data_IF_581999786639
#
_entry.id   IF_581999786639
#
_cell.length_a   1.000
_cell.length_b   1.000
_cell.length_c   1.000
_cell.angle_alpha   90.00
_cell.angle_beta   90.00
_cell.angle_gamma   90.00
#
_symmetry.space_group_name_H-M   'P 1'
#
loop_
_entity.id
_entity.type
_entity.pdbx_description
1 polymer ?
#
# COMPACT_ATOMS: atom_id res chain seq x y z
N UNK A 1 -3.06 8.72 27.52
CA UNK A 1 -2.02 7.45 26.76
C UNK A 1 -0.93 7.78 26.36
N UNK A 2 0.04 6.83 26.99
CA UNK A 2 1.65 7.13 27.63
C UNK A 2 1.65 6.13 25.92
N UNK A 3 2.93 6.85 25.47
CA UNK A 3 3.52 6.63 23.69
C UNK A 3 3.80 5.08 24.12
N UNK A 4 3.84 4.28 24.76
CA UNK A 4 4.64 2.77 25.39
C UNK A 4 2.86 2.13 24.81
N UNK A 5 1.95 2.52 25.51
CA UNK A 5 0.41 2.09 25.30
C UNK A 5 -0.05 2.66 23.92
N UNK A 6 0.45 3.26 23.06
CA UNK A 6 0.34 3.29 21.92
C UNK A 6 1.17 2.01 20.75
N UNK A 7 2.29 2.19 21.14
CA UNK A 7 3.22 1.17 20.58
C UNK A 7 2.37 -0.39 20.26
N UNK A 8 2.29 -0.53 21.81
CA UNK A 8 1.31 -2.07 21.78
C UNK A 8 0.28 -2.28 20.98
N UNK A 9 -0.29 -1.27 20.95
CA UNK A 9 -1.81 -1.17 20.40
C UNK A 9 -1.55 -1.29 18.47
N UNK A 10 0.16 -0.64 18.14
CA UNK A 10 0.02 -1.14 16.95
C UNK A 10 0.34 -2.02 16.67
N UNK A 11 1.08 -2.56 17.50
CA UNK A 11 2.18 -3.95 17.19
C UNK A 11 1.16 -4.92 17.25
N UNK A 12 -0.01 -5.24 17.99
CA UNK A 12 -1.29 -5.92 18.04
C UNK A 12 -2.19 -5.72 16.54
N UNK A 13 -2.05 -4.36 16.31
CA UNK A 13 -2.84 -4.56 15.36
C UNK A 13 -2.09 -4.87 13.51
N UNK A 14 -0.21 -5.06 13.53
CA UNK A 14 0.38 -5.37 13.07
C UNK A 14 -0.05 -7.51 12.43
N UNK A 15 -0.19 -7.76 14.28
CA UNK A 15 0.21 -9.32 14.38
C UNK A 15 -1.00 -9.67 13.34
N UNK A 16 -2.77 -8.92 13.51
CA UNK A 16 -3.87 -9.05 12.84
C UNK A 16 -3.82 -9.00 11.38
N UNK A 17 -3.00 -8.17 11.15
CA UNK A 17 -3.07 -7.58 9.57
C UNK A 17 -1.81 -8.90 9.29
N UNK A 18 -1.13 -9.44 9.83
CA UNK A 18 0.07 -10.43 9.24
C UNK A 18 -1.27 -11.84 9.21
N UNK A 19 -1.94 -11.89 10.12
CA UNK A 19 -2.78 -13.19 10.13
C UNK A 19 -4.10 -12.98 8.74
N UNK A 20 -4.54 -11.76 8.46
CA UNK A 20 -5.36 -11.30 7.24
C UNK A 20 -4.24 -12.19 6.15
N UNK A 21 -2.80 -11.60 5.98
CA UNK A 21 -2.18 -11.64 4.80
C UNK A 21 -1.40 -13.38 4.51
N UNK A 22 -1.40 -14.31 5.82
CA UNK A 22 -1.31 -15.38 5.53
C UNK A 22 -2.76 -16.05 5.57
N UNK A 23 -3.75 -15.58 5.82
CA UNK A 23 -5.13 -16.32 4.98
C UNK A 23 -5.44 -15.86 3.35
N UNK A 24 -5.13 -14.77 2.86
CA UNK A 24 -4.88 -14.55 1.53
C UNK A 24 -3.59 -15.32 0.77
N UNK A 25 -2.46 -14.87 1.43
CA UNK A 25 -1.40 -15.95 0.55
C UNK A 25 -1.80 -17.53 0.82
N UNK A 26 -2.37 -18.08 2.00
CA UNK A 26 -3.13 -19.64 2.14
C UNK A 26 -4.39 -19.61 0.29
N UNK A 27 -4.87 -18.79 0.22
CA UNK A 27 -5.61 -18.79 -0.30
C UNK A 27 -5.43 -18.21 -1.77
N UNK A 28 -4.70 -17.69 -2.25
CA UNK A 28 -4.08 -17.06 -3.44
C UNK A 28 -3.39 -17.96 -3.79
N UNK A 29 -2.44 -18.66 -3.08
CA UNK A 29 -1.51 -20.02 -3.79
C UNK A 29 -2.09 -20.59 -4.79
N UNK A 30 -1.44 -20.81 -5.32
CA UNK A 30 -1.26 -22.09 -6.60
C UNK A 30 -1.52 -23.01 -6.26
N UNK A 31 -2.83 -24.19 -6.18
CA UNK A 31 -2.72 -25.38 -5.84
C UNK A 31 -1.47 -26.63 -5.94
N UNK A 32 -1.51 -26.52 -7.25
CA UNK A 32 -0.41 -27.40 -8.31
C UNK A 32 0.86 -26.57 -8.39
N UNK A 33 1.27 -25.44 -8.06
CA UNK A 33 2.19 -24.99 -8.20
C UNK A 33 2.49 -23.66 -7.19
N UNK A 34 2.97 -23.96 -5.54
CA UNK A 34 3.31 -23.30 -4.47
C UNK A 34 4.08 -22.66 -4.63
N UNK A 35 4.79 -22.13 -5.70
CA UNK A 35 5.87 -20.94 -5.50
C UNK A 35 4.85 -19.81 -6.22
N UNK A 36 3.77 -20.02 -7.05
CA UNK A 36 2.82 -18.87 -8.01
C UNK A 36 1.25 -18.45 -7.50
N UNK A 37 1.07 -17.08 -6.65
CA UNK A 37 -0.24 -16.80 -6.82
C UNK A 37 -1.00 -17.04 -7.89
N UNK A 38 -2.08 -17.91 -7.91
CA UNK A 38 -3.24 -18.02 -9.09
C UNK A 38 -4.44 -17.04 -8.58
N UNK A 39 -4.66 -15.98 -9.56
CA UNK A 39 -5.63 -14.98 -9.22
C UNK A 39 -6.62 -14.86 -9.95
N UNK A 40 -6.79 -15.72 -10.68
CA UNK A 40 -8.08 -16.05 -11.30
C UNK A 40 -9.20 -16.38 -10.89
N UNK A 41 -10.37 -15.73 -11.41
CA UNK A 41 -11.83 -16.01 -10.27
C UNK A 41 -12.23 -17.62 -9.92
N UNK A 42 -12.45 -17.91 -9.12
CA UNK A 42 -12.54 -19.73 -8.96
C UNK A 42 -13.64 -19.51 -9.28
N UNK A 43 -14.51 -20.85 -9.95
CA UNK A 43 -15.96 -20.63 -10.38
C UNK A 43 -16.82 -21.19 -9.47
N UNK A 44 -16.35 -22.00 -8.34
CA UNK A 44 -16.79 -22.14 -6.81
C UNK A 44 -17.46 -21.06 -6.18
N UNK A 45 -17.32 -19.64 -6.38
CA UNK A 45 -17.51 -18.66 -5.95
C UNK A 45 -18.73 -17.46 -7.18
N UNK A 46 -18.73 -17.95 -7.70
CA UNK A 46 -19.65 -17.25 -8.63
C UNK A 46 -20.84 -17.93 -8.96
N UNK A 47 -21.58 -17.08 -8.01
CA UNK A 47 -23.23 -17.20 -7.92
C UNK A 47 -23.79 -16.62 -9.17
N UNK A 48 -24.51 -17.47 -9.82
CA UNK A 48 -25.77 -16.59 -10.80
C UNK A 48 -26.62 -16.09 -10.61
N UNK A 49 -27.52 -15.28 -10.63
CA UNK A 49 -28.84 -15.10 -10.47
C UNK A 49 -29.45 -14.87 -11.95
N UNK A 50 -30.09 -15.86 -12.39
CA UNK A 50 -31.08 -16.57 -13.59
C UNK A 50 -32.66 -16.37 -13.06
N UNK A 51 -33.15 -16.06 -14.46
CA UNK A 51 -34.43 -16.39 -14.52
C UNK A 51 -35.06 -17.90 -15.09
N UNK A 52 -35.65 -18.89 -14.32
CA UNK A 52 -36.29 -19.96 -15.34
C UNK A 52 -37.80 -20.13 -15.31
N UNK A 53 -38.25 -20.38 -16.37
CA UNK A 53 -39.48 -20.61 -16.86
C UNK A 53 -40.33 -21.98 -15.77
N UNK A 54 -40.97 -21.61 -15.40
CA UNK A 54 -41.39 -22.68 -14.81
C UNK A 54 -42.69 -23.69 -15.47
N UNK A 55 -43.31 -24.22 -14.88
CA UNK A 55 -44.09 -25.14 -16.16
C UNK A 55 -45.28 -24.30 -16.59
N UNK A 56 -45.74 -23.67 -15.44
CA UNK A 56 -47.19 -22.46 -15.99
C UNK A 56 -46.65 -21.30 -16.25
N UNK A 57 -45.28 -20.94 -17.08
CA UNK A 57 -45.10 -20.29 -17.94
C UNK A 57 -44.33 -18.79 -17.37
N UNK A 58 -44.74 -18.24 -15.76
CA UNK A 58 -44.23 -17.96 -15.27
C UNK A 58 -42.40 -18.07 -14.98
N UNK A 59 -41.95 -16.42 -14.98
CA UNK A 59 -40.42 -16.74 -14.45
C UNK A 59 -40.37 -16.59 -12.99
N UNK A 60 -39.28 -17.38 -12.74
CA UNK A 60 -39.25 -17.47 -11.48
C UNK A 60 -37.45 -16.61 -11.29
N UNK A 61 -36.90 -16.41 -10.30
CA UNK A 61 -35.69 -16.35 -10.05
C UNK A 61 -35.36 -17.03 -9.16
N UNK A 62 -33.80 -17.87 -9.95
CA UNK A 62 -33.45 -18.74 -9.28
C UNK A 62 -32.01 -18.08 -9.09
N UNK A 63 -31.46 -18.95 -7.51
CA UNK A 63 -29.97 -18.74 -7.86
C UNK A 63 -28.97 -20.03 -7.93
N UNK A 64 -27.92 -20.06 -8.23
CA UNK A 64 -26.88 -21.37 -8.45
C UNK A 64 -25.77 -20.84 -9.15
N UNK A 65 -24.74 -22.01 -8.20
CA UNK A 65 -23.43 -21.58 -8.92
C UNK A 65 -23.11 -21.67 -10.81
N UNK A 66 -22.14 -21.27 -11.36
CA UNK A 66 -21.92 -21.44 -12.65
C UNK A 66 -21.58 -22.83 -12.81
N UNK A 67 -21.21 -23.39 -12.07
CA UNK A 67 -20.67 -25.37 -11.80
C UNK A 67 -21.90 -25.79 -12.07
N UNK A 68 -22.81 -25.59 -11.07
CA UNK A 68 -24.28 -26.37 -10.93
C UNK A 68 -24.80 -25.80 -12.66
N UNK A 69 -24.90 -24.83 -12.99
CA UNK A 69 -25.58 -24.66 -13.95
C UNK A 69 -24.99 -25.37 -15.70
N UNK A 70 -23.65 -25.30 -15.54
CA UNK A 70 -23.10 -26.50 -16.57
C UNK A 70 -23.20 -27.57 -16.29
N UNK A 71 -22.96 -27.98 -15.42
CA UNK A 71 -23.21 -29.34 -15.45
C UNK A 71 -24.90 -29.76 -15.75
N UNK A 72 -25.78 -29.21 -15.38
CA UNK A 72 -27.09 -28.81 -15.71
C UNK A 72 -27.58 -28.95 -16.98
N UNK A 73 -26.46 -28.53 -18.02
CA UNK A 73 -26.54 -28.06 -19.13
C UNK A 73 -25.96 -28.89 -20.28
N UNK A 74 -24.59 -29.68 -20.14
CA UNK A 74 -23.99 -30.36 -20.16
C UNK A 74 -24.38 -32.09 -20.15
N UNK A 75 -25.09 -32.01 -19.05
CA UNK A 75 -25.89 -33.51 -18.11
C UNK A 75 -24.48 -34.09 -17.26
N UNK A 76 -23.06 -33.43 -17.16
CA UNK A 76 -21.87 -34.01 -16.46
C UNK A 76 -21.20 -32.93 -16.11
N UNK A 77 -20.91 -32.91 -14.80
CA UNK A 77 -20.18 -32.13 -14.14
C UNK A 77 -18.91 -31.71 -14.59
N UNK A 78 -19.16 -30.74 -15.11
CA UNK A 78 -17.59 -30.00 -15.63
C UNK A 78 -16.43 -29.75 -14.76
N UNK A 79 -15.32 -30.05 -15.20
CA UNK A 79 -14.02 -28.90 -14.11
C UNK A 79 -13.92 -28.01 -14.49
N UNK A 80 -14.45 -27.01 -13.79
CA UNK A 80 -14.07 -25.52 -14.24
C UNK A 80 -12.78 -24.93 -13.56
N UNK A 81 -11.81 -24.69 -14.63
CA UNK A 81 -10.61 -24.33 -13.97
C UNK A 81 -10.17 -22.94 -14.07
N UNK A 82 -11.29 -21.94 -14.87
CA UNK A 82 -11.27 -20.42 -14.86
C UNK A 82 -12.88 -19.69 -15.19
N UNK A 83 -13.00 -18.97 -14.09
CA UNK A 83 -14.31 -17.85 -14.40
C UNK A 83 -13.84 -16.46 -14.44
N UNK A 84 -14.29 -15.68 -15.01
CA UNK A 84 -13.97 -14.26 -15.25
C UNK A 84 -14.85 -13.17 -15.14
N UNK A 85 -14.64 -12.52 -13.93
CA UNK A 85 -15.48 -11.36 -13.27
C UNK A 85 -15.06 -10.04 -13.79
N UNK A 86 -15.74 -8.88 -14.13
CA UNK A 86 -15.11 -7.35 -14.35
C UNK A 86 -15.61 -6.73 -13.55
N UNK A 87 -15.60 -6.99 -11.82
CA UNK A 87 -15.86 -6.14 -10.71
C UNK A 87 -14.82 -6.49 -9.67
N UNK A 88 -14.27 -5.45 -9.05
CA UNK A 88 -13.30 -4.81 -8.10
C UNK A 88 -12.06 -6.49 -7.92
N UNK A 89 -11.14 -6.20 -8.93
CA UNK A 89 -10.19 -7.42 -8.80
C UNK A 89 -9.54 -7.18 -7.08
N UNK A 90 -9.60 -8.49 -6.83
CA UNK A 90 -9.22 -8.99 -5.53
C UNK A 90 -7.44 -8.52 -5.46
N UNK A 91 -7.15 -8.56 -6.82
CA UNK A 91 -5.49 -8.34 -7.02
C UNK A 91 -5.26 -6.56 -5.99
N UNK A 92 -6.32 -5.85 -6.76
CA UNK A 92 -6.12 -4.39 -6.78
C UNK A 92 -6.17 -4.09 -5.33
N UNK A 93 -7.09 -4.56 -4.57
CA UNK A 93 -7.58 -4.44 -3.04
C UNK A 93 -6.26 -5.13 -2.77
N UNK A 94 -5.56 -6.11 -2.54
CA UNK A 94 -4.61 -6.89 -1.74
C UNK A 94 -3.21 -5.85 -2.02
N UNK A 95 -2.80 -5.23 -3.43
CA UNK A 95 -2.14 -4.34 -3.57
C UNK A 95 -2.10 -2.98 -3.27
N UNK A 96 -3.32 -3.04 -3.21
CA UNK A 96 -3.47 -1.24 -1.97
C UNK A 96 -3.40 -1.67 -0.70
N UNK A 97 -3.75 -2.37 -0.25
CA UNK A 97 -3.31 -3.36 1.26
C UNK A 97 -2.22 -3.54 1.75
N UNK A 98 -1.34 -3.61 0.69
CA UNK A 98 0.11 -3.81 0.83
C UNK A 98 0.93 -2.16 0.80
N UNK A 99 0.78 -1.36 -0.05
CA UNK A 99 1.00 -0.25 -0.46
C UNK A 99 0.72 0.80 0.57
N UNK A 100 -0.29 0.35 1.43
CA UNK A 100 -1.11 1.09 2.88
C UNK A 100 0.13 0.59 4.16
N UNK A 101 0.36 -0.29 4.10
CA UNK A 101 1.39 -1.19 5.27
C UNK A 101 2.91 -0.36 5.08
N UNK A 102 3.13 -0.59 3.81
CA UNK A 102 4.43 -0.05 3.37
C UNK A 102 4.49 1.62 4.31
N UNK A 103 3.71 2.41 3.49
CA UNK A 103 3.23 3.72 4.83
C UNK A 103 3.65 3.51 6.00
N UNK A 104 2.53 2.87 6.58
CA UNK A 104 2.39 2.67 7.87
C UNK A 104 3.81 2.30 8.30
N UNK A 105 4.58 1.09 8.09
CA UNK A 105 5.45 0.83 8.61
C UNK A 105 6.84 1.92 8.48
N UNK A 106 7.23 2.77 7.06
CA UNK A 106 7.88 3.78 6.63
C UNK A 106 7.54 4.91 8.32
N UNK A 107 6.21 5.08 8.58
CA UNK A 107 6.13 5.95 9.53
C UNK A 107 6.21 5.32 11.43
N UNK A 108 6.51 4.25 10.72
CA UNK A 108 6.59 3.72 12.47
C UNK A 108 8.02 3.92 12.71
N UNK A 109 9.24 3.35 11.47
CA UNK A 109 10.53 3.61 11.48
C UNK A 109 10.95 5.15 11.86
N UNK A 110 9.86 6.01 11.49
CA UNK A 110 10.14 7.23 11.33
C UNK A 110 9.81 7.98 12.84
N UNK A 111 9.06 7.42 13.85
CA UNK A 111 8.93 7.62 14.83
C UNK A 111 9.56 7.05 15.91
N UNK A 112 9.98 5.75 15.46
CA UNK A 112 11.16 5.25 16.75
C UNK A 112 12.38 5.45 16.21
N UNK A 113 12.72 6.65 15.24
CA UNK A 113 14.43 6.97 14.97
C UNK A 113 14.99 6.45 14.13
N UNK A 114 14.38 4.94 13.04
CA UNK A 114 15.21 3.95 13.06
C UNK A 114 15.30 4.16 11.67
N UNK A 115 14.89 5.51 10.88
CA UNK A 115 14.93 6.07 9.52
C UNK A 115 15.80 7.03 10.06
N UNK A 116 16.58 7.86 8.73
CA UNK A 116 17.55 9.00 9.02
C UNK A 116 16.98 10.16 8.84
N UNK A 117 16.96 11.01 9.39
CA UNK A 117 16.45 12.17 9.09
C UNK A 117 17.01 12.56 8.13
N UNK A 118 16.26 13.20 7.03
CA UNK A 118 16.93 14.00 5.71
C UNK A 118 17.54 15.18 6.50
N UNK A 119 19.07 14.79 6.32
CA UNK A 119 20.05 15.80 6.59
C UNK A 119 20.29 16.27 5.64
N UNK A 120 19.08 17.75 5.69
CA UNK A 120 19.43 18.60 4.06
C UNK A 120 20.87 19.04 4.19
N UNK A 121 21.83 18.72 3.25
CA UNK A 121 22.93 19.67 3.57
C UNK A 121 23.16 20.23 2.91
N UNK A 122 22.57 21.41 3.67
CA UNK A 122 22.22 22.98 3.42
C UNK A 122 24.00 23.65 3.12
N UNK A 123 25.01 22.95 3.49
CA UNK A 123 26.11 23.18 3.18
C UNK A 123 26.53 23.25 1.80
N UNK A 124 25.80 22.14 0.73
CA UNK A 124 25.87 22.02 -0.38
C UNK A 124 25.21 22.57 -1.09
N UNK A 125 24.16 23.18 -0.79
CA UNK A 125 23.26 24.16 -1.17
C UNK A 125 23.31 25.40 -2.43
N UNK A 126 23.42 25.15 -3.49
CA UNK A 126 23.81 26.01 -4.72
C UNK A 126 23.10 27.31 -4.35
N UNK A 127 21.95 27.37 -3.78
CA UNK A 127 21.48 28.66 -3.54
C UNK A 127 22.11 29.38 -2.28
N UNK A 128 22.55 28.23 -1.42
CA UNK A 128 22.86 28.85 0.15
C UNK A 128 24.68 29.61 -0.56
N UNK A 129 25.54 29.14 -1.35
CA UNK A 129 26.40 29.47 -2.09
C UNK A 129 26.23 30.92 -2.74
N UNK A 130 25.04 30.44 -3.47
CA UNK A 130 25.13 32.16 -4.02
C UNK A 130 24.25 33.39 -3.33
N UNK A 131 23.59 33.22 -2.16
CA UNK A 131 22.96 33.80 -1.28
C UNK A 131 24.79 34.53 -0.15
N UNK A 132 25.44 33.89 -0.19
CA UNK A 132 26.75 33.91 0.95
C UNK A 132 27.62 35.12 -0.25
N UNK A 133 27.35 34.79 -1.26
CA UNK A 133 28.31 35.41 -2.67
C UNK A 133 27.57 37.44 -2.54
N UNK A 134 25.81 36.99 -2.84
CA UNK A 134 25.65 38.11 -2.96
C UNK A 134 26.05 38.74 -1.89
N UNK A 135 25.37 38.41 -0.57
CA UNK A 135 25.75 39.12 0.69
C UNK A 135 27.37 39.85 0.81
N UNK A 136 28.16 38.95 0.73
CA UNK A 136 29.71 39.54 0.72
C UNK A 136 30.08 40.32 -0.36
N UNK A 137 29.32 40.39 -1.58
CA UNK A 137 29.37 41.26 -2.80
C UNK A 137 28.95 42.69 -2.22
N UNK A 138 27.57 42.82 -1.98
CA UNK A 138 27.01 43.99 -1.15
C UNK A 138 27.57 44.13 0.07
N UNK A 139 28.73 43.74 0.82
CA UNK A 139 29.26 43.75 2.04
C UNK A 139 30.47 44.94 1.78
N UNK A 140 31.04 44.74 0.43
CA UNK A 140 32.01 45.18 -0.52
C UNK A 140 32.21 46.90 0.33
N UNK A 141 31.67 47.94 -0.29
CA UNK A 141 32.03 49.03 -0.07
C UNK A 141 31.80 49.05 2.01
N UNK A 142 31.29 48.40 2.59
CA UNK A 142 31.03 48.59 4.01
C UNK A 142 32.42 47.83 5.15
N UNK A 143 33.53 48.23 5.09
CA UNK A 143 34.48 47.00 6.03
C UNK A 143 33.85 47.19 7.50
N UNK A 144 33.59 48.03 8.01
CA UNK A 144 33.16 47.87 9.14
C UNK A 144 31.89 46.60 9.50
N UNK A 145 31.06 47.26 8.71
CA UNK A 145 29.84 46.17 8.63
C UNK A 145 30.20 44.62 8.28
N UNK A 146 30.84 44.59 7.17
CA UNK A 146 31.84 43.18 6.88
C UNK A 146 32.89 42.57 8.25
N UNK A 147 32.96 43.31 8.72
CA UNK A 147 34.47 42.58 10.06
C UNK A 147 33.12 42.55 11.53
N UNK A 148 32.20 43.52 11.70
CA UNK A 148 30.90 42.96 12.48
C UNK A 148 30.11 41.41 12.21
N UNK A 149 29.70 41.53 10.70
CA UNK A 149 29.20 40.03 10.28
C UNK A 149 30.29 38.71 10.44
N UNK A 150 31.73 39.18 10.23
CA UNK A 150 32.55 38.01 10.63
C UNK A 150 32.42 37.88 12.07
N UNK A 151 32.82 38.75 12.90
CA UNK A 151 32.70 38.38 14.49
C UNK A 151 31.87 37.37 14.89
N UNK A 152 30.66 38.37 14.46
CA UNK A 152 29.50 37.17 15.05
C UNK A 152 29.35 35.73 14.14
N UNK A 153 29.67 35.84 12.99
CA UNK A 153 29.71 34.29 12.74
C UNK A 153 30.52 33.35 13.53
N UNK A 154 32.34 33.73 13.37
CA UNK A 154 33.45 33.14 14.16
C UNK A 154 32.13 32.85 15.80
N UNK A 155 31.76 33.64 16.70
CA UNK A 155 31.46 33.56 17.55
C UNK A 155 30.29 32.56 17.69
N UNK A 156 29.66 32.27 17.07
CA UNK A 156 28.12 31.22 17.14
C UNK A 156 28.66 30.09 16.24
N UNK A 157 30.26 29.99 15.94
CA UNK A 157 30.92 28.70 15.07
C UNK A 157 31.88 27.55 15.87
N UNK A 158 31.45 28.03 17.53
CA UNK A 158 32.16 27.64 19.13
C UNK A 158 31.08 27.19 19.86
#
# INVERSE_FOLDING_TARGET
MSATQTLEQIDRCLERVNLLFDACDRWLRDPDDPSRYEVGPRAENVKVVYLERGEDGKMTRKKATIAELLERVAGVAPEIRLVEIKHSDPRELVLQASKRLEGLSELLARIRGELPEPTVAVLVSPAWLELRSRILGALEPYPKARQAVAAALVAHAG
#
